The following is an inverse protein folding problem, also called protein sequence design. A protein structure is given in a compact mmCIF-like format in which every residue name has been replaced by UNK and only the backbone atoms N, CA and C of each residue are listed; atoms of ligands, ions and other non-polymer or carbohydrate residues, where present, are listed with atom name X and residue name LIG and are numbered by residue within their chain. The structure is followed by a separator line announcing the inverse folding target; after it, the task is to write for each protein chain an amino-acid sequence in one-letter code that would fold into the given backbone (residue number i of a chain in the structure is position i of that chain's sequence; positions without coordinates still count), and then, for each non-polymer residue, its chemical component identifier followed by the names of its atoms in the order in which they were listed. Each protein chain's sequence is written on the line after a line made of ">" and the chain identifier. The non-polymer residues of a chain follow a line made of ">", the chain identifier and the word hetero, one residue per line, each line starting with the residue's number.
data_IF_382467953647
#
_entry.id   IF_382467953647
#
_cell.length_a   1.000
_cell.length_b   1.000
_cell.length_c   1.000
_cell.angle_alpha   90.00
_cell.angle_beta   90.00
_cell.angle_gamma   90.00
#
_symmetry.space_group_name_H-M   'P 1'
#
loop_
_entity.id
_entity.type
_entity.pdbx_description
1 polymer ?
#
# COMPACT_ATOMS: atom_id res chain seq x y z
N UNK A 1 -1.98 1.87 12.04
CA UNK A 1 -2.71 1.08 10.84
C UNK A 1 -2.13 0.92 9.63
N UNK A 2 -2.33 -0.50 9.10
CA UNK A 2 -1.62 -1.54 8.29
C UNK A 2 -0.63 -0.68 6.93
N UNK A 3 -1.50 -0.08 6.64
CA UNK A 3 -1.28 0.66 5.71
C UNK A 3 -1.30 2.30 5.73
N UNK A 4 -0.27 2.79 6.84
CA UNK A 4 -0.27 4.13 6.82
C UNK A 4 0.10 5.37 5.87
N UNK A 5 1.36 4.56 5.39
CA UNK A 5 2.41 5.39 4.28
C UNK A 5 1.58 5.32 2.65
N UNK A 6 0.57 4.54 2.54
CA UNK A 6 0.08 4.36 0.98
C UNK A 6 -1.20 5.36 1.39
N UNK A 7 -1.66 5.89 2.67
CA UNK A 7 -2.92 6.66 2.67
C UNK A 7 -2.22 7.81 2.48
N UNK A 8 -0.84 8.14 2.82
CA UNK A 8 -0.06 9.42 2.80
C UNK A 8 -0.76 9.93 1.26
N UNK A 9 -0.06 8.95 0.45
CA UNK A 9 0.50 8.65 -0.82
C UNK A 9 -0.81 9.17 -1.57
N UNK A 10 -2.30 8.78 -0.99
CA UNK A 10 -3.30 8.61 -1.35
C UNK A 10 -3.64 10.36 -1.34
N UNK A 11 -3.37 10.57 -0.32
CA UNK A 11 -3.77 12.22 0.07
C UNK A 11 -2.96 13.43 -0.45
N UNK A 12 -1.65 13.09 -1.09
CA UNK A 12 -0.78 14.06 -1.62
C UNK A 12 -1.01 13.70 -2.75
N UNK A 13 -1.70 12.92 -3.58
CA UNK A 13 -2.36 12.75 -4.98
C UNK A 13 -3.48 13.05 -5.38
N UNK A 14 -4.00 13.77 -4.16
CA UNK A 14 -5.69 14.15 -3.94
C UNK A 14 -6.95 12.44 -4.31
N UNK A 15 -6.42 11.06 -4.14
CA UNK A 15 -6.55 9.87 -4.26
C UNK A 15 -7.84 9.76 -3.01
N UNK A 16 -9.22 9.57 -3.30
CA UNK A 16 -10.03 9.37 -2.48
C UNK A 16 -9.89 7.43 -2.66
N UNK A 17 -10.43 6.70 -1.63
CA UNK A 17 -10.41 5.15 -1.69
C UNK A 17 -11.46 4.78 -3.02
N UNK A 18 -12.63 5.69 -3.14
CA UNK A 18 -13.39 5.05 -4.56
C UNK A 18 -12.75 5.38 -5.70
N UNK A 19 -11.82 6.35 -5.86
CA UNK A 19 -10.83 6.43 -7.13
C UNK A 19 -10.27 5.21 -7.34
N UNK A 20 -9.22 5.25 -5.93
CA UNK A 20 -8.13 3.81 -6.16
C UNK A 20 -8.76 2.65 -6.09
N UNK A 21 -10.28 2.38 -5.66
CA UNK A 21 -10.44 1.04 -5.67
C UNK A 21 -11.12 0.68 -6.90
N UNK A 22 -11.58 1.88 -7.99
CA UNK A 22 -12.09 1.52 -9.23
C UNK A 22 -11.12 1.31 -10.18
N UNK A 23 -9.63 1.86 -10.18
CA UNK A 23 -8.37 1.72 -10.61
C UNK A 23 -7.66 0.31 -10.42
N UNK A 24 -8.41 -0.37 -8.88
CA UNK A 24 -7.57 -1.77 -9.22
C UNK A 24 -8.53 -2.41 -9.38
N UNK A 25 -10.17 -1.95 -9.79
CA UNK A 25 -11.28 -3.00 -10.17
C UNK A 25 -11.83 -3.72 -8.60
N UNK A 26 -11.71 -2.88 -7.59
CA UNK A 26 -12.28 -3.83 -6.70
C UNK A 26 -13.45 -2.63 -5.90
N UNK A 27 -14.32 -3.34 -4.93
CA UNK A 27 -14.97 -2.76 -3.99
C UNK A 27 -14.46 -1.41 -3.06
N UNK A 28 -15.15 -0.38 -2.60
CA UNK A 28 -14.43 0.62 -1.77
C UNK A 28 -14.55 -0.04 -0.61
N UNK A 29 -15.15 -1.14 -0.13
CA UNK A 29 -15.15 -1.66 1.01
C UNK A 29 -14.14 -2.54 1.01
N UNK A 30 -13.70 -3.36 -0.10
CA UNK A 30 -12.51 -4.52 -0.17
C UNK A 30 -10.93 -3.28 -0.04
N UNK A 31 -11.26 -2.29 -0.47
CA UNK A 31 -9.99 -1.49 -0.62
C UNK A 31 -9.89 -0.72 0.83
N UNK A 32 -11.02 -0.93 1.77
CA UNK A 32 -10.58 -0.26 2.60
C UNK A 32 -10.17 -1.51 3.97
N UNK A 33 -10.86 -2.58 3.71
CA UNK A 33 -10.18 -4.07 4.61
C UNK A 33 -9.03 -3.72 4.66
N UNK A 34 -8.55 -3.73 2.96
CA UNK A 34 -7.32 -4.12 2.90
C UNK A 34 -6.14 -2.70 3.66
N UNK A 35 -6.70 -1.88 3.32
CA UNK A 35 -6.05 -0.20 4.12
C UNK A 35 -5.82 -0.20 5.23
N UNK A 36 -7.10 -1.39 6.15
CA UNK A 36 -7.28 -1.38 7.48
C UNK A 36 -6.53 -3.04 7.97
N UNK A 37 -6.16 -3.73 7.26
CA UNK A 37 -5.53 -4.79 7.54
C UNK A 37 -6.14 -5.62 8.11
N UNK A 38 -7.37 -6.19 7.66
CA UNK A 38 -8.20 -6.94 7.81
C UNK A 38 -8.58 -8.07 6.13
N UNK A 39 -7.41 -7.31 5.67
CA UNK A 39 -7.16 -8.48 4.62
C UNK A 39 -6.15 -8.00 3.68
N UNK A 40 -5.65 -8.70 2.96
CA UNK A 40 -4.10 -8.78 2.33
C UNK A 40 -4.45 -8.08 0.99
N UNK A 41 -3.23 -6.86 -0.13
CA UNK A 41 -3.16 -6.47 -1.30
C UNK A 41 -2.80 -7.79 -2.15
N UNK A 42 -3.21 -8.46 -3.24
CA UNK A 42 -2.42 -9.07 -4.16
C UNK A 42 -1.33 -8.48 -4.70
N UNK A 43 -0.58 -9.43 -5.26
CA UNK A 43 0.83 -9.20 -5.96
C UNK A 43 0.32 -8.22 -7.28
N UNK A 44 -0.58 -8.12 -7.53
CA UNK A 44 -1.02 -7.56 -9.32
C UNK A 44 -1.55 -6.26 -8.43
N UNK A 45 -2.42 -6.14 -7.71
CA UNK A 45 -2.77 -5.11 -6.93
C UNK A 45 -1.83 -4.16 -6.19
N UNK A 46 -0.86 -4.48 -5.73
CA UNK A 46 0.50 -4.15 -5.69
C UNK A 46 1.33 -3.40 -6.46
N UNK A 47 1.50 -4.13 -7.30
CA UNK A 47 2.23 -3.24 -8.91
C UNK A 47 1.62 -2.73 -9.49
N UNK A 48 -0.16 -2.71 -9.84
CA UNK A 48 -1.09 -1.67 -10.09
C UNK A 48 -1.10 0.06 -9.29
N UNK A 49 -0.59 -0.56 -7.52
CA UNK A 49 -0.84 1.10 -7.02
C UNK A 49 0.67 1.68 -7.28
N UNK A 50 2.06 0.43 -6.96
CA UNK A 50 3.06 0.80 -7.86
C UNK A 50 3.54 1.85 -8.72
N UNK A 51 2.65 1.47 -9.94
CA UNK A 51 2.43 2.31 -11.01
C UNK A 51 1.49 3.19 -10.90
N UNK A 52 0.59 3.59 -10.47
CA UNK A 52 -0.58 3.91 -10.58
C UNK A 52 -0.20 5.68 -9.65
N UNK A 53 0.43 5.84 -8.86
CA UNK A 53 1.95 6.60 -7.78
C UNK A 53 3.30 6.52 -8.25
N UNK A 54 3.91 5.95 -9.18
CA UNK A 54 4.67 5.94 -9.29
C UNK A 54 5.77 6.04 -8.17
N UNK A 55 5.91 5.02 -7.74
CA UNK A 55 6.40 4.61 -6.42
C UNK A 55 7.92 4.11 -7.02
N UNK A 56 8.98 5.01 -6.60
CA UNK A 56 10.30 4.63 -7.61
C UNK A 56 11.33 4.09 -6.35
N UNK A 57 11.07 4.92 -5.08
CA UNK A 57 12.13 4.31 -4.02
C UNK A 57 11.71 2.79 -3.56
N UNK A 58 12.71 1.80 -3.72
CA UNK A 58 12.11 0.22 -3.12
C UNK A 58 12.11 -0.01 -1.82
N UNK A 59 12.30 1.50 -0.64
CA UNK A 59 12.12 1.46 0.36
C UNK A 59 11.33 1.71 0.98
N UNK A 60 10.56 2.60 0.03
CA UNK A 60 9.17 2.98 -0.02
C UNK A 60 8.11 1.61 -0.14
N UNK A 61 8.35 0.92 -1.55
CA UNK A 61 7.39 -0.27 -1.57
C UNK A 61 7.31 -1.17 -0.51
N UNK A 62 9.02 -1.33 0.29
CA UNK A 62 9.19 -2.54 1.05
C UNK A 62 8.39 -2.01 2.32
N UNK A 63 8.07 -0.53 2.70
CA UNK A 63 7.51 -0.44 3.91
C UNK A 63 6.15 -0.38 4.03
N UNK A 64 5.68 -0.09 2.35
CA UNK A 64 4.05 -0.40 2.50
C UNK A 64 3.70 -1.80 2.37
N UNK A 65 4.62 -2.77 1.96
CA UNK A 65 3.73 -4.43 1.44
C UNK A 65 4.71 -4.80 2.14
N UNK A 66 5.73 -4.80 2.60
CA UNK A 66 6.49 -5.59 3.46
C UNK A 66 7.12 -5.76 4.54
N UNK A 67 7.21 -4.43 5.17
CA UNK A 67 7.92 -4.23 6.51
C UNK A 67 6.89 -4.80 7.64
N UNK A 68 5.56 -5.11 7.76
CA UNK A 68 5.16 -5.70 8.58
C UNK A 68 4.84 -7.28 8.37
N UNK A 69 5.33 -8.11 7.41
CA UNK A 69 5.44 -9.20 7.25
C UNK A 69 6.92 -10.07 7.49
N UNK A 70 7.65 -9.48 7.62
CA UNK A 70 8.90 -10.32 7.59
C UNK A 70 9.47 -10.05 9.04
N UNK A 71 9.91 -10.94 9.86
CA UNK A 71 10.14 -11.27 11.44
C UNK A 71 11.64 -10.75 11.54
N UNK A 72 12.37 -9.71 11.95
CA UNK A 72 13.29 -9.97 12.24
C UNK A 72 14.18 -9.22 11.14
N UNK A 73 13.74 -8.39 10.55
CA UNK A 73 14.90 -6.94 9.65
C UNK A 73 15.98 -6.75 10.59
N UNK A 74 17.04 -7.31 10.43
CA UNK A 74 18.59 -6.40 11.13
C UNK A 74 18.37 -4.95 11.06
N UNK A 75 18.06 -4.39 12.30
CA UNK A 75 18.56 -3.17 11.80
C UNK A 75 20.26 -3.32 11.84
N UNK A 76 21.14 -3.20 11.46
CA UNK A 76 22.06 -2.51 11.67
C UNK A 76 22.34 -1.45 12.56
N UNK A 77 23.03 -1.70 13.45
CA UNK A 77 23.30 -1.02 14.52
C UNK A 77 24.52 -0.46 14.24
N UNK A 78 24.64 0.83 13.90
CA UNK A 78 25.94 1.69 13.40
C UNK A 78 26.08 2.66 15.26
#
# INVERSE_FOLDING_TARGET
>A
MVYSKLKGIMKENAYSQGKLAKELNITTQSLNAKLNGRSQFTIKEAINIISIFNIKNPNDIFEIFFANNIPNMQRDIS
#
